data_IF_679590468582
#
_entry.id   IF_679590468582
#
_cell.length_a   1.000
_cell.length_b   1.000
_cell.length_c   1.000
_cell.angle_alpha   90.00
_cell.angle_beta   90.00
_cell.angle_gamma   90.00
#
_symmetry.space_group_name_H-M   'P 1'
#
loop_
_entity.id
_entity.type
_entity.pdbx_description
1 polymer ?
#
# COMPACT_ATOMS: atom_id res chain seq x y z
N UNK A 1 -8.07 -8.61 -14.49
CA UNK A 1 -8.65 -7.04 -14.36
C UNK A 1 -9.22 -6.85 -12.83
N UNK A 2 -8.78 -5.65 -12.31
CA UNK A 2 -9.23 -5.18 -11.13
C UNK A 2 -10.63 -5.64 -10.73
N UNK A 3 -10.92 -6.00 -9.67
CA UNK A 3 -12.76 -5.84 -8.96
C UNK A 3 -13.25 -4.70 -8.96
N UNK A 4 -14.23 -4.64 -8.31
CA UNK A 4 -15.08 -3.26 -8.73
C UNK A 4 -14.62 -3.26 -6.90
N UNK A 5 -14.22 -3.76 -6.02
CA UNK A 5 -13.46 -3.13 -4.68
C UNK A 5 -12.28 -2.41 -4.86
N UNK A 6 -10.89 -2.68 -5.85
CA UNK A 6 -9.65 -2.43 -6.22
C UNK A 6 -10.08 -1.05 -6.67
N UNK A 7 -11.29 -1.10 -7.73
CA UNK A 7 -11.17 0.20 -8.53
C UNK A 7 -11.51 1.39 -7.57
N UNK A 8 -12.54 0.96 -6.91
CA UNK A 8 -12.66 1.96 -5.28
C UNK A 8 -11.40 2.36 -4.43
N UNK A 9 -10.97 1.75 -4.26
CA UNK A 9 -9.82 1.69 -3.25
C UNK A 9 -8.77 2.58 -4.25
N UNK A 10 -8.26 2.43 -5.79
CA UNK A 10 -7.67 3.26 -6.48
C UNK A 10 -8.23 4.44 -6.60
N UNK A 11 -9.65 5.04 -6.80
CA UNK A 11 -10.31 5.91 -7.48
C UNK A 11 -10.10 6.91 -5.63
N UNK A 12 -10.53 6.09 -4.30
CA UNK A 12 -10.20 6.83 -3.24
C UNK A 12 -8.28 7.18 -2.60
N UNK A 13 -7.93 6.55 -3.26
CA UNK A 13 -6.23 7.07 -2.87
C UNK A 13 -6.24 8.02 -3.86
N UNK A 14 -6.16 8.29 -4.59
CA UNK A 14 -5.71 9.18 -5.91
C UNK A 14 -6.85 10.39 -4.76
N UNK A 15 -7.95 10.42 -4.80
CA UNK A 15 -8.48 11.86 -4.26
C UNK A 15 -7.73 11.74 -2.36
N UNK A 16 -7.80 11.04 -1.88
CA UNK A 16 -6.93 11.25 -0.47
C UNK A 16 -5.20 11.75 -0.66
N UNK A 17 -4.79 11.81 -1.91
CA UNK A 17 -3.61 12.10 -2.11
C UNK A 17 -3.33 13.48 -2.38
N UNK A 18 -4.37 13.93 -3.21
CA UNK A 18 -4.96 15.38 -4.02
C UNK A 18 -5.52 16.00 -2.64
N UNK A 19 -6.48 15.72 -2.39
CA UNK A 19 -6.95 16.54 -1.18
C UNK A 19 -6.68 16.44 0.46
N UNK A 20 -5.90 15.39 0.71
CA UNK A 20 -5.93 15.02 1.98
C UNK A 20 -7.45 13.95 2.49
N UNK A 21 -7.22 12.91 3.67
CA UNK A 21 -7.56 12.12 3.81
C UNK A 21 -9.03 13.24 4.54
N UNK A 22 -8.94 14.29 5.10
CA UNK A 22 -9.94 14.68 5.45
C UNK A 22 -10.47 15.87 4.93
N UNK A 23 -10.01 15.83 3.85
CA UNK A 23 -10.69 16.52 2.15
C UNK A 23 -11.74 16.18 1.24
N UNK A 24 -12.05 15.03 1.53
CA UNK A 24 -13.06 13.73 0.85
C UNK A 24 -14.02 13.35 1.66
N UNK A 25 -14.70 13.98 1.40
CA UNK A 25 -16.29 13.21 1.88
C UNK A 25 -16.56 12.04 1.46
N UNK A 26 -17.47 11.29 1.77
CA UNK A 26 -18.45 10.11 1.45
C UNK A 26 -18.65 10.46 0.52
N UNK A 27 -19.61 11.02 0.15
CA UNK A 27 -20.76 11.92 -0.85
C UNK A 27 -19.64 11.71 -1.91
N UNK A 28 -18.56 12.39 -1.96
CA UNK A 28 -17.56 12.66 -2.76
C UNK A 28 -16.99 11.62 -3.54
N UNK A 29 -16.47 10.40 -2.69
CA UNK A 29 -16.05 9.18 -2.82
C UNK A 29 -16.80 8.41 -3.58
N UNK A 30 -18.29 8.65 -3.20
CA UNK A 30 -19.04 7.79 -4.46
C UNK A 30 -19.31 8.66 -5.27
N UNK A 31 -19.21 9.70 -5.75
CA UNK A 31 -19.88 10.26 -6.93
C UNK A 31 -18.47 9.83 -8.03
N UNK A 32 -16.87 9.67 -6.87
CA UNK A 32 -15.89 9.84 -7.99
C UNK A 32 -15.81 8.22 -8.76
N UNK A 33 -16.46 7.45 -7.42
CA UNK A 33 -16.43 6.19 -7.97
C UNK A 33 -17.27 5.57 -9.37
N UNK A 34 -18.51 6.69 -9.43
CA UNK A 34 -20.01 6.10 -9.46
C UNK A 34 -21.44 5.23 -9.17
N UNK A 35 -20.98 5.42 -7.84
CA UNK A 35 -21.99 4.97 -7.03
C UNK A 35 -22.50 5.87 -5.67
N UNK A 36 -23.54 5.22 -5.31
CA UNK A 36 -24.15 6.37 -3.82
C UNK A 36 -23.09 6.38 -3.10
N UNK A 37 -23.28 7.26 -1.79
CA UNK A 37 -22.44 7.01 -0.54
C UNK A 37 -22.93 5.53 0.00
N UNK A 38 -24.11 5.43 0.24
CA UNK A 38 -24.81 4.21 0.55
C UNK A 38 -24.54 2.81 0.32
N UNK A 39 -24.00 3.02 -1.37
CA UNK A 39 -23.75 1.94 -1.95
C UNK A 39 -22.07 1.79 -1.69
N UNK A 40 -21.23 2.82 -1.40
CA UNK A 40 -20.07 2.98 -1.03
C UNK A 40 -19.92 2.08 0.37
N UNK A 41 -20.83 1.80 1.23
CA UNK A 41 -20.49 1.63 2.34
C UNK A 41 -21.08 -0.14 2.49
N UNK A 42 -21.89 -0.48 1.63
CA UNK A 42 -21.87 -2.19 1.15
C UNK A 42 -20.73 -2.36 0.91
N UNK A 43 -19.19 -1.94 0.41
CA UNK A 43 -17.86 -2.09 0.01
C UNK A 43 -16.89 -2.06 1.90
N UNK A 44 -17.24 -0.92 2.01
CA UNK A 44 -16.49 -0.57 3.52
C UNK A 44 -17.04 -0.21 4.68
N UNK A 45 -17.30 -0.07 5.44
CA UNK A 45 -17.76 0.17 7.00
C UNK A 45 -17.40 1.45 7.43
N UNK A 46 -16.09 2.29 7.14
CA UNK A 46 -16.28 3.51 6.93
C UNK A 46 -14.73 4.12 5.83
N UNK A 47 -14.63 5.57 6.18
CA UNK A 47 -13.27 6.06 5.13
C UNK A 47 -12.31 5.45 5.83
N UNK A 48 -12.42 5.40 7.40
CA UNK A 48 -11.10 5.07 8.12
C UNK A 48 -10.52 3.25 7.43
N UNK A 49 -11.62 2.39 7.23
CA UNK A 49 -11.66 1.50 7.19
C UNK A 49 -10.70 1.21 6.02
N UNK A 50 -11.55 2.40 5.16
CA UNK A 50 -10.82 2.11 3.90
C UNK A 50 -9.45 2.45 3.34
N UNK A 51 -9.22 3.63 4.59
CA UNK A 51 -7.40 3.82 4.75
C UNK A 51 -6.92 2.61 5.39
N UNK A 52 -7.48 1.73 5.98
CA UNK A 52 -6.76 0.88 6.76
C UNK A 52 -6.75 -0.06 5.74
N UNK A 53 -7.44 -0.22 4.83
CA UNK A 53 -7.70 -1.32 3.84
C UNK A 53 -6.91 -1.25 2.95
N UNK A 54 -6.15 -0.21 2.38
CA UNK A 54 -5.60 0.45 1.49
C UNK A 54 -3.81 0.22 1.45
N UNK A 55 -3.89 0.83 2.80
CA UNK A 55 -2.70 1.08 3.41
C UNK A 55 -1.55 -0.18 3.85
N UNK A 56 -2.98 -1.34 4.74
CA UNK A 56 -2.66 -2.54 4.77
C UNK A 56 -1.80 -3.48 3.39
N UNK A 57 -3.04 -3.40 2.72
CA UNK A 57 -2.57 -4.23 0.89
C UNK A 57 -1.79 -3.98 0.76
N UNK A 58 -1.27 -2.66 0.77
CA UNK A 58 0.09 -2.29 -0.09
C UNK A 58 1.25 -2.29 0.29
N UNK A 59 1.16 -2.89 1.87
CA UNK A 59 2.38 -2.97 2.22
C UNK A 59 2.94 -4.06 2.29
N UNK A 60 1.56 -5.25 2.24
CA UNK A 60 1.66 -6.61 2.10
C UNK A 60 2.24 -7.17 1.21
N UNK A 61 1.81 -6.03 -0.45
CA UNK A 61 2.12 -6.24 -1.56
C UNK A 61 3.64 -6.18 -2.02
N UNK A 62 4.42 -4.92 -1.20
CA UNK A 62 5.51 -4.71 -1.20
C UNK A 62 6.33 -6.07 -0.51
N UNK A 63 5.75 -6.71 0.77
CA UNK A 63 6.50 -7.66 1.05
C UNK A 63 6.98 -8.59 0.30
N UNK A 64 5.68 -9.21 0.12
CA UNK A 64 4.62 -10.19 -0.47
C UNK A 64 6.06 -10.54 -1.90
N UNK A 65 5.69 -9.66 -2.83
CA UNK A 65 6.44 -9.67 -4.24
C UNK A 65 7.95 -9.35 -3.94
N UNK A 66 8.50 -9.11 -2.90
CA UNK A 66 9.96 -8.58 -2.79
C UNK A 66 10.72 -9.74 -1.92
N UNK A 67 10.03 -10.42 -1.12
CA UNK A 67 10.12 -11.94 -0.99
C UNK A 67 10.13 -12.79 -1.75
N UNK A 68 9.49 -13.15 -2.65
CA UNK A 68 9.34 -14.06 -3.64
C UNK A 68 10.66 -13.60 -4.50
N UNK A 69 11.36 -12.15 -5.30
CA UNK A 69 11.64 -11.81 -6.06
C UNK A 69 12.95 -12.18 -5.82
N UNK A 70 13.61 -11.95 -4.29
CA UNK A 70 14.62 -11.90 -3.91
C UNK A 70 14.87 -13.90 -3.34
N UNK A 71 13.93 -14.74 -3.10
CA UNK A 71 14.25 -15.62 -2.61
C UNK A 71 14.14 -16.96 -4.45
N UNK A 72 13.65 -16.71 -5.30
CA UNK A 72 14.09 -17.19 -6.60
C UNK A 72 15.02 -16.69 -7.13
N UNK A 73 15.87 -15.48 -6.93
CA UNK A 73 17.31 -15.10 -7.61
C UNK A 73 18.07 -16.19 -7.96
N UNK A 74 19.29 -15.84 -8.64
CA UNK A 74 19.90 -17.23 -8.53
C UNK A 74 21.30 -17.14 -7.79
N UNK A 75 21.31 -15.97 -7.49
CA UNK A 75 22.38 -15.32 -6.03
C UNK A 75 21.99 -14.05 -5.19
N UNK A 76 23.10 -13.83 -4.85
CA UNK A 76 22.87 -12.76 -3.42
C UNK A 76 22.52 -11.71 -4.22
N UNK A 77 23.58 -10.99 -5.24
CA UNK A 77 23.83 -10.05 -6.26
C UNK A 77 22.58 -9.72 -7.02
N UNK A 78 22.03 -11.07 -7.55
CA UNK A 78 20.54 -11.21 -8.36
C UNK A 78 19.40 -10.81 -7.27
N UNK A 79 19.85 -11.40 -6.24
CA UNK A 79 18.66 -10.56 -5.32
C UNK A 79 18.44 -9.62 -5.20
N UNK A 80 19.71 -8.66 -4.99
CA UNK A 80 19.69 -7.50 -4.44
C UNK A 80 19.14 -6.03 -5.45
N UNK A 81 19.34 -7.40 -7.12
CA UNK A 81 18.87 -6.22 -8.49
C UNK A 81 17.49 -6.02 -8.12
N UNK A 82 17.41 -7.39 -8.31
CA UNK A 82 15.73 -8.30 -7.78
C UNK A 82 14.81 -6.97 -6.73
N UNK A 83 15.41 -6.70 -6.08
CA UNK A 83 14.57 -5.80 -4.43
C UNK A 83 14.91 -4.30 -5.37
N UNK A 84 15.88 -4.03 -5.77
CA UNK A 84 16.40 -2.69 -6.31
C UNK A 84 14.77 -2.23 -7.62
N UNK A 85 14.78 -2.99 -8.57
CA UNK A 85 13.78 -3.27 -9.59
C UNK A 85 12.56 -2.92 -8.84
N UNK A 86 12.11 -4.09 -7.93
CA UNK A 86 10.84 -4.23 -7.89
C UNK A 86 10.24 -2.94 -7.11
N UNK A 87 11.24 -2.28 -5.90
CA UNK A 87 10.90 -1.13 -4.70
C UNK A 87 10.67 -0.35 -5.97
N UNK A 88 11.48 0.08 -7.28
CA UNK A 88 11.73 1.47 -8.02
C UNK A 88 10.12 0.89 -8.55
N UNK A 89 9.92 0.10 -9.21
CA UNK A 89 8.41 -0.57 -9.93
C UNK A 89 7.36 -0.17 -8.94
N UNK A 90 7.10 -0.26 -7.13
CA UNK A 90 6.67 -0.41 -6.67
C UNK A 90 6.15 1.69 -6.66
N UNK A 91 7.41 1.95 -5.99
CA UNK A 91 7.26 3.47 -5.69
C UNK A 91 6.33 4.48 -6.86
N UNK A 92 6.60 3.95 -8.40
CA UNK A 92 6.01 4.66 -9.65
C UNK A 92 4.66 3.93 -9.74
N UNK A 93 4.62 2.96 -9.68
CA UNK A 93 3.02 2.33 -9.27
C UNK A 93 1.97 3.09 -8.19
N UNK A 94 2.47 3.61 -7.29
CA UNK A 94 1.70 3.79 -6.22
C UNK A 94 2.09 4.87 -5.17
N UNK A 95 2.44 6.10 -6.27
CA UNK A 95 2.46 7.26 -5.84
C UNK A 95 1.69 7.80 -4.97
N UNK A 96 0.24 7.52 -5.19
CA UNK A 96 -0.90 8.49 -4.46
C UNK A 96 -0.61 7.59 -2.70
N UNK A 97 -0.76 6.29 -2.81
CA UNK A 97 -0.36 5.61 -1.77
C UNK A 97 0.53 6.00 -0.58
N UNK A 98 1.40 6.44 -1.52
CA UNK A 98 3.08 6.85 -0.86
C UNK A 98 2.60 8.02 -0.05
N UNK A 99 1.75 8.93 -0.46
CA UNK A 99 1.70 10.18 -0.27
C UNK A 99 0.88 10.29 0.32
N UNK A 100 0.12 9.64 0.74
CA UNK A 100 -1.10 9.23 1.47
C UNK A 100 -0.43 9.01 3.53
N UNK A 101 0.10 7.24 2.79
CA UNK A 101 0.61 7.45 3.80
C UNK A 101 1.29 7.96 4.75
N UNK A 102 2.17 8.82 4.03
CA UNK A 102 3.15 10.25 5.04
C UNK A 102 2.53 11.13 5.41
N UNK A 103 0.96 11.65 4.55
CA UNK A 103 0.81 12.88 5.26
C UNK A 103 -0.24 12.13 6.36
N UNK A 104 -1.22 11.29 5.77
CA UNK A 104 -2.03 10.65 6.46
C UNK A 104 -2.37 9.75 8.06
N UNK A 105 -1.18 9.16 8.28
CA UNK A 105 -0.81 8.57 9.07
C UNK A 105 -1.17 8.72 10.34
N UNK A 106 -1.40 9.59 10.73
CA UNK A 106 -1.85 9.74 12.42
C UNK A 106 -4.02 9.98 11.75
N UNK A 107 -4.18 9.99 10.93
CA UNK A 107 -6.17 9.45 10.87
C UNK A 107 -6.01 7.59 10.30
N UNK A 108 -4.83 7.09 9.81
CA UNK A 108 -4.82 5.54 10.47
C UNK A 108 -5.25 4.70 11.71
N UNK A 109 -6.23 3.99 11.66
CA UNK A 109 -6.63 3.16 13.20
C UNK A 109 -5.05 2.27 13.55
N UNK A 110 -5.01 2.69 15.02
CA UNK A 110 -3.81 2.22 15.46
C UNK A 110 -3.45 1.19 15.04
N UNK A 111 -4.50 -0.26 15.06
CA UNK A 111 -4.55 -1.88 14.79
C UNK A 111 -3.81 -1.89 13.14
N UNK A 112 -4.25 -0.94 12.81
CA UNK A 112 -3.49 -0.81 10.78
C UNK A 112 -2.36 -0.08 11.40
N UNK A 113 -2.33 1.06 12.00
CA UNK A 113 -0.76 1.35 12.16
C UNK A 113 0.26 0.24 12.00
N UNK A 114 -0.31 -0.60 13.55
CA UNK A 114 0.89 -1.32 14.09
C UNK A 114 1.23 -2.70 12.55
N UNK A 115 0.23 -3.16 12.33
CA UNK A 115 0.34 -4.03 10.70
C UNK A 115 1.14 -3.54 10.02
N UNK A 116 1.01 -2.30 9.75
CA UNK A 116 1.69 -1.44 8.04
C UNK A 116 3.31 -1.58 9.36
N UNK A 117 3.81 -1.29 10.08
CA UNK A 117 4.82 -1.13 10.84
C UNK A 117 5.74 -2.18 11.00
N UNK A 118 4.88 -3.37 11.31
CA UNK A 118 5.20 -5.03 11.35
C UNK A 118 5.31 -5.65 9.85
N UNK A 119 5.03 -4.95 8.98
CA UNK A 119 4.91 -5.70 7.48
C UNK A 119 6.58 -4.66 6.96
N UNK A 120 6.43 -3.71 7.17
CA UNK A 120 7.81 -2.66 7.15
C UNK A 120 8.78 -3.11 7.41
N UNK A 121 8.58 -3.80 9.23
CA UNK A 121 10.03 -4.50 9.63
C UNK A 121 10.44 -5.26 9.23
N UNK A 122 9.62 -6.59 8.42
CA UNK A 122 9.33 -7.68 7.88
C UNK A 122 10.37 -7.23 6.14
N UNK A 123 9.72 -6.37 5.80
CA UNK A 123 10.57 -6.04 4.42
C UNK A 123 11.76 -5.48 4.70
N UNK A 124 12.41 -4.53 5.40
CA UNK A 124 12.96 -4.02 5.80
C UNK A 124 14.30 -5.02 6.20
N UNK A 125 14.14 -6.39 6.45
CA UNK A 125 14.82 -7.71 7.11
C UNK A 125 14.57 -8.69 6.33
N UNK A 126 14.44 -8.63 5.06
CA UNK A 126 14.25 -9.29 3.50
C UNK A 126 15.65 -8.41 3.11
N UNK A 127 15.63 -6.75 2.88
CA UNK A 127 16.84 -6.31 2.42
C UNK A 127 18.32 -7.04 3.28
N UNK A 128 17.80 -6.65 4.20
CA UNK A 128 19.21 -6.85 5.33
C UNK A 128 19.79 -8.31 5.28
N UNK A 129 18.62 -9.22 5.11
CA UNK A 129 19.68 -10.79 4.60
C UNK A 129 20.26 -10.89 3.72
N UNK A 130 19.58 -10.01 2.63
CA UNK A 130 20.28 -10.44 1.02
C UNK A 130 21.81 -9.04 1.37
N UNK A 131 21.74 -7.90 2.05
CA UNK A 131 22.75 -7.46 1.81
C UNK A 131 23.74 -7.92 2.94
N UNK A 132 23.50 -8.68 3.90
CA UNK A 132 24.65 -9.63 4.61
C UNK A 132 25.00 -10.96 3.91
N UNK A 133 24.59 -11.46 3.21
CA UNK A 133 24.67 -12.48 2.13
C UNK A 133 26.01 -11.75 1.10
N UNK A 134 25.99 -10.58 0.93
CA UNK A 134 26.76 -9.93 0.07
C UNK A 134 27.51 -9.64 0.76
N UNK A 135 27.84 -9.14 2.05
CA UNK A 135 29.32 -9.15 3.08
C UNK A 135 28.91 -9.71 4.37
N UNK A 136 29.60 -11.07 4.34
CA UNK A 136 29.28 -12.22 5.33
C UNK A 136 30.17 -11.73 6.73
#
# INVERSE_FOLDING_TARGET
>A
MPSRREQILDTAARLFAERGFHGVSVVELGAACGISGPALYKHFESKDAMLAEMLVEISEELLRVGRERSTTAGSARAALEALVAWHVDFALAHKPLIVVQDRDWQSLPLEAREKVRETQRKYVDVWVKVLRSLHP
#
